data_IF_745857604154
#
_entry.id   IF_745857604154
#
_cell.length_a   1.000
_cell.length_b   1.000
_cell.length_c   1.000
_cell.angle_alpha   90.00
_cell.angle_beta   90.00
_cell.angle_gamma   90.00
#
_symmetry.space_group_name_H-M   'P 1'
#
loop_
_entity.id
_entity.type
_entity.pdbx_description
1 polymer ?
#
# COMPACT_ATOMS: atom_id res chain seq x y z
N UNK A 1 -16.95 -9.66 -23.91
CA UNK A 1 -16.34 -10.75 -23.40
C UNK A 1 -16.40 -9.69 -22.08
N UNK A 2 -16.58 -10.57 -20.91
CA UNK A 2 -16.48 -9.78 -19.82
C UNK A 2 -15.15 -9.37 -18.72
N UNK A 3 -15.21 -7.96 -18.40
CA UNK A 3 -13.87 -7.45 -18.23
C UNK A 3 -13.65 -8.74 -16.32
N UNK A 4 -11.88 -8.82 -16.69
CA UNK A 4 -12.00 -9.96 -15.77
C UNK A 4 -11.94 -8.70 -14.11
N UNK A 5 -12.63 -9.10 -13.03
CA UNK A 5 -13.01 -8.61 -12.13
C UNK A 5 -12.06 -8.66 -11.21
N UNK A 6 -11.17 -7.11 -10.41
CA UNK A 6 -9.79 -7.52 -9.81
C UNK A 6 -9.52 -7.02 -8.17
N UNK A 7 -9.40 -7.67 -7.30
CA UNK A 7 -9.14 -6.83 -6.29
C UNK A 7 -7.93 -6.29 -6.23
N UNK A 8 -7.90 -5.19 -5.43
CA UNK A 8 -6.50 -4.37 -5.23
C UNK A 8 -5.93 -4.77 -4.06
N UNK A 9 -4.52 -4.86 -3.91
CA UNK A 9 -4.04 -5.05 -2.81
C UNK A 9 -3.46 -3.50 -1.78
N UNK A 10 -4.58 -3.66 -0.91
CA UNK A 10 -4.17 -2.24 -0.34
C UNK A 10 -3.88 -1.95 1.10
N UNK A 11 -2.19 -1.21 0.92
CA UNK A 11 -1.74 -1.28 2.09
C UNK A 11 -1.81 0.29 3.10
N UNK A 12 -2.81 1.30 2.49
CA UNK A 12 -2.78 2.60 2.75
C UNK A 12 -1.41 3.50 1.65
N UNK A 13 -0.64 2.93 1.09
CA UNK A 13 0.54 3.79 0.34
C UNK A 13 0.58 3.98 -0.42
N UNK A 14 1.59 4.65 -0.97
CA UNK A 14 1.65 5.83 -2.42
C UNK A 14 1.12 4.64 -3.04
N UNK A 15 1.92 3.28 -3.16
CA UNK A 15 1.77 2.82 -4.53
C UNK A 15 0.74 1.50 -4.96
N UNK A 16 0.11 1.68 -3.43
CA UNK A 16 -1.32 0.85 -3.54
C UNK A 16 -2.09 1.93 -4.01
N UNK A 17 -2.52 3.37 -3.81
CA UNK A 17 -3.11 4.13 -4.48
C UNK A 17 -2.34 4.31 -5.54
N UNK A 18 -1.21 4.69 -5.86
CA UNK A 18 -0.97 4.93 -7.79
C UNK A 18 -1.22 3.35 -8.14
N UNK A 19 -1.38 2.50 -7.83
CA UNK A 19 -1.93 0.98 -8.51
C UNK A 19 -2.74 1.09 -8.78
N UNK A 20 -4.37 1.73 -8.08
CA UNK A 20 -5.86 1.91 -8.48
C UNK A 20 -5.73 2.78 -9.43
N UNK A 21 -5.02 4.23 -9.44
CA UNK A 21 -5.05 5.01 -10.52
C UNK A 21 -4.73 4.58 -12.23
N UNK A 22 -3.77 4.10 -11.64
CA UNK A 22 -3.36 3.24 -13.26
C UNK A 22 -4.44 2.06 -13.59
N UNK A 23 -5.07 1.06 -13.14
CA UNK A 23 -5.71 0.44 -13.17
C UNK A 23 -7.06 1.10 -13.38
N UNK A 24 -7.46 2.05 -13.19
CA UNK A 24 -8.65 3.01 -13.80
C UNK A 24 -8.52 3.08 -14.90
N UNK A 25 -7.02 3.87 -15.48
CA UNK A 25 -7.22 4.58 -16.14
C UNK A 25 -6.51 3.11 -17.60
N UNK A 26 -6.77 2.26 -17.35
CA UNK A 26 -6.36 1.12 -18.86
C UNK A 26 -7.82 0.05 -18.63
N UNK A 27 -8.66 0.92 -17.96
CA UNK A 27 -10.19 0.44 -18.49
C UNK A 27 -10.40 -1.36 -18.70
N UNK A 28 -9.87 -1.92 -18.82
CA UNK A 28 -9.54 -3.47 -19.29
C UNK A 28 -9.70 -3.88 -18.21
N UNK A 29 -10.20 -3.94 -16.75
CA UNK A 29 -10.34 -4.80 -15.62
C UNK A 29 -11.60 -3.79 -15.15
N UNK A 30 -12.36 -4.68 -13.99
CA UNK A 30 -13.51 -4.42 -13.31
C UNK A 30 -12.82 -4.43 -12.12
N UNK A 31 -12.39 -2.95 -11.42
CA UNK A 31 -12.27 -2.94 -10.24
C UNK A 31 -13.47 -2.97 -8.90
N UNK A 32 -13.26 -4.16 -8.60
CA UNK A 32 -14.36 -4.80 -7.84
C UNK A 32 -14.24 -4.53 -6.33
N UNK A 33 -13.47 -4.51 -5.79
CA UNK A 33 -12.95 -3.80 -4.25
C UNK A 33 -11.36 -3.87 -3.97
N UNK A 34 -11.03 -3.33 -2.71
CA UNK A 34 -10.04 -2.95 -1.82
C UNK A 34 -9.52 -4.45 -1.01
N UNK A 35 -8.30 -5.09 -0.78
CA UNK A 35 -8.10 -6.03 0.01
C UNK A 35 -6.90 -5.44 0.63
N UNK A 36 -6.92 -5.58 2.40
CA UNK A 36 -6.30 -4.77 3.02
C UNK A 36 -5.77 -6.40 4.55
N UNK A 37 -4.64 -6.24 5.04
CA UNK A 37 -4.67 -6.49 6.64
C UNK A 37 -4.53 -5.80 7.41
N UNK A 38 -5.26 -5.78 8.63
CA UNK A 38 -5.23 -5.19 9.71
C UNK A 38 -4.45 -6.37 11.23
N UNK A 39 -3.89 -5.93 11.97
CA UNK A 39 -3.81 -6.04 13.40
C UNK A 39 -4.61 -5.89 14.04
N UNK A 40 -5.38 -6.95 14.73
CA UNK A 40 -6.94 -6.86 15.44
C UNK A 40 -6.76 -6.37 16.76
N UNK A 41 -5.26 -6.58 17.41
CA UNK A 41 -5.04 -5.66 18.78
C UNK A 41 -5.12 -4.57 18.88
N UNK A 42 -4.08 -3.86 17.68
CA UNK A 42 -3.66 -2.64 17.31
C UNK A 42 -5.04 -1.65 16.44
N UNK A 43 -5.58 -2.44 15.73
CA UNK A 43 -6.42 -1.85 14.39
C UNK A 43 -5.93 -1.06 13.59
N UNK A 44 -4.28 -1.63 13.19
CA UNK A 44 -3.35 -0.81 12.42
C UNK A 44 -3.23 -1.43 11.36
N UNK A 45 -2.99 -1.28 10.56
CA UNK A 45 -2.29 -1.72 9.09
C UNK A 45 -0.92 -2.41 9.40
N UNK A 46 -0.50 -3.90 9.29
CA UNK A 46 0.69 -4.14 9.55
C UNK A 46 1.81 -3.21 8.48
N UNK A 47 2.79 -3.84 9.32
CA UNK A 47 4.13 -2.68 8.66
C UNK A 47 3.89 -1.06 8.65
N UNK A 48 3.12 -0.58 7.96
CA UNK A 48 2.05 0.96 7.75
C UNK A 48 2.36 1.45 8.75
N UNK A 49 1.55 0.68 9.88
CA UNK A 49 1.12 1.26 11.17
C UNK A 49 -0.12 2.33 11.26
N UNK A 50 -0.62 2.32 9.51
CA UNK A 50 -1.75 3.11 9.59
C UNK A 50 -3.55 2.85 10.37
N UNK A 51 -3.68 3.65 11.07
CA UNK A 51 -5.29 3.54 11.54
C UNK A 51 -5.84 2.56 10.34
N UNK A 52 -6.98 1.34 11.09
CA UNK A 52 -8.30 1.29 10.28
C UNK A 52 -8.99 2.29 9.49
N UNK A 53 -9.13 2.78 10.97
CA UNK A 53 -10.52 4.15 10.63
C UNK A 53 -10.35 4.90 9.45
N UNK A 54 -8.51 5.16 9.08
CA UNK A 54 -8.33 5.99 7.72
C UNK A 54 -7.71 5.01 6.16
N UNK A 55 -7.80 3.68 6.57
CA UNK A 55 -7.82 2.73 5.21
C UNK A 55 -9.41 2.93 5.31
N UNK A 56 -10.52 2.64 6.12
CA UNK A 56 -11.85 2.86 5.48
C UNK A 56 -12.21 4.32 4.78
N UNK A 57 -11.63 5.14 5.65
CA UNK A 57 -11.52 6.62 4.90
C UNK A 57 -10.86 6.77 3.30
N UNK A 58 -9.97 5.96 3.39
CA UNK A 58 -9.30 5.77 1.76
C UNK A 58 -9.95 4.92 0.90
N UNK A 59 -10.71 4.15 1.11
CA UNK A 59 -11.70 3.05 0.83
C UNK A 59 -12.84 3.97 0.44
N UNK A 60 -13.52 4.67 1.03
CA UNK A 60 -14.96 5.76 1.25
C UNK A 60 -14.30 6.49 -0.40
N UNK A 61 -13.30 7.29 -0.12
CA UNK A 61 -12.42 8.50 -0.80
C UNK A 61 -12.75 7.59 -2.21
N UNK A 62 -12.06 6.29 -2.26
CA UNK A 62 -11.77 5.57 -3.34
C UNK A 62 -13.23 5.20 -3.85
N UNK A 63 -14.38 5.25 -3.47
CA UNK A 63 -15.17 5.03 -3.76
C UNK A 63 -15.52 3.04 -3.93
N UNK A 64 -14.94 2.57 -3.55
CA UNK A 64 -14.58 0.59 -3.31
C UNK A 64 -15.20 0.02 -2.13
N UNK A 65 -15.26 -0.65 -2.01
CA UNK A 65 -15.76 -1.80 -1.19
C UNK A 65 -14.17 -2.09 -0.79
N UNK A 66 -13.93 -2.74 1.20
CA UNK A 66 -12.63 -2.57 1.41
C UNK A 66 -13.02 -4.19 2.12
N UNK A 67 -12.40 -5.22 1.80
CA UNK A 67 -12.58 -6.49 2.98
C UNK A 67 -10.90 -6.19 3.98
N UNK A 68 -11.51 -5.89 4.80
CA UNK A 68 -10.23 -5.96 5.87
C UNK A 68 -9.49 -7.53 6.48
N UNK A 69 -8.91 -8.14 6.15
CA UNK A 69 -8.73 -9.42 6.63
C UNK A 69 -7.61 -9.07 8.09
N UNK A 70 -8.54 -9.66 9.17
CA UNK A 70 -8.06 -9.21 10.53
C UNK A 70 -7.12 -10.56 10.90
N UNK A 71 -5.91 -10.04 11.55
CA UNK A 71 -4.91 -10.61 11.78
C UNK A 71 -4.32 -10.21 13.66
N UNK A 72 -4.29 -11.76 13.99
CA UNK A 72 -4.07 -11.99 15.50
C UNK A 72 -3.00 -11.32 16.13
N UNK A 73 -2.24 -11.31 17.10
CA UNK A 73 -1.32 -10.41 17.73
C UNK A 73 -0.57 -11.01 19.04
N UNK A 74 0.79 -12.37 19.03
CA UNK A 74 1.56 -11.85 17.48
C UNK A 74 0.59 -12.96 16.92
N UNK A 75 0.87 -12.67 15.33
CA UNK A 75 0.94 -13.32 14.37
C UNK A 75 1.68 -14.19 13.70
N UNK A 76 1.96 -15.80 13.33
CA UNK A 76 2.46 -16.37 12.97
C UNK A 76 1.89 -16.49 11.30
N UNK A 77 3.03 -16.90 10.48
CA UNK A 77 3.28 -17.17 8.81
C UNK A 77 2.22 -18.01 8.92
N UNK A 78 1.72 -19.21 9.07
CA UNK A 78 0.88 -20.05 9.03
C UNK A 78 -1.10 -19.49 9.68
N UNK A 79 -0.77 -18.61 11.05
CA UNK A 79 -1.87 -18.02 11.04
C UNK A 79 -2.43 -16.75 9.22
N UNK A 80 -1.26 -16.10 8.87
CA UNK A 80 -1.18 -15.07 8.39
C UNK A 80 -2.00 -15.63 6.76
N UNK A 81 -1.08 -16.62 6.44
CA UNK A 81 -1.10 -17.42 5.39
C UNK A 81 -2.76 -18.50 5.69
N UNK A 82 -3.15 -18.83 6.77
CA UNK A 82 -4.74 -19.46 6.78
C UNK A 82 -5.73 -18.06 6.61
N UNK A 83 -5.44 -17.24 7.10
CA UNK A 83 -6.71 -16.15 6.93
C UNK A 83 -6.85 -15.45 5.57
N UNK A 84 -5.24 -14.96 5.12
CA UNK A 84 -5.57 -14.52 3.67
C UNK A 84 -6.01 -15.54 3.13
N UNK A 85 -5.60 -16.89 2.82
CA UNK A 85 -6.27 -17.96 1.93
C UNK A 85 -8.18 -18.09 2.49
N UNK A 86 -8.55 -17.66 3.49
CA UNK A 86 -10.01 -17.42 3.79
C UNK A 86 -10.24 -16.62 2.69
N UNK A 87 -9.90 -15.47 3.12
CA UNK A 87 -10.03 -13.63 2.26
C UNK A 87 -10.35 -14.02 0.52
N UNK A 88 -9.32 -15.34 0.44
CA UNK A 88 -9.23 -15.19 -1.21
C UNK A 88 -9.80 -16.14 -1.87
N UNK A 89 -10.37 -17.19 -0.95
CA UNK A 89 -11.10 -18.40 -1.07
C UNK A 89 -12.49 -17.62 -1.22
N UNK A 90 -13.28 -16.51 -0.49
CA UNK A 90 -14.18 -15.58 -0.57
C UNK A 90 -14.29 -14.65 -1.83
N UNK A 91 -13.23 -14.19 -2.09
CA UNK A 91 -13.02 -13.34 -3.25
C UNK A 91 -13.48 -14.14 -4.61
N UNK A 92 -13.01 -15.34 -4.89
CA UNK A 92 -12.92 -16.04 -5.80
C UNK A 92 -14.63 -16.65 -5.75
N UNK A 93 -15.24 -17.28 -4.53
CA UNK A 93 -16.47 -17.23 -5.02
C UNK A 93 -17.54 -15.95 -5.16
N UNK A 94 -17.00 -14.76 -4.82
CA UNK A 94 -17.40 -13.81 -5.25
C UNK A 94 -17.42 -13.58 -6.49
N UNK A 95 -16.48 -13.75 -7.50
CA UNK A 95 -16.22 -14.10 -8.97
C UNK A 95 -15.06 -12.61 -9.28
N UNK A 96 -13.84 -12.68 -8.32
CA UNK A 96 -13.19 -12.10 -7.97
C UNK A 96 -11.99 -12.76 -9.41
N UNK A 97 -11.31 -12.72 -9.99
CA UNK A 97 -10.51 -13.18 -11.16
C UNK A 97 -8.92 -13.34 -10.79
N UNK A 98 -8.89 -12.30 -9.99
CA UNK A 98 -7.24 -11.00 -10.64
C UNK A 98 -7.05 -10.40 -9.06
N UNK A 99 -6.08 -10.61 -8.69
CA UNK A 99 -5.08 -9.50 -7.69
C UNK A 99 -4.41 -9.10 -8.39
N UNK A 100 -4.60 -7.11 -8.30
CA UNK A 100 -3.64 -6.33 -8.62
C UNK A 100 -2.51 -5.56 -7.47
N UNK A 101 -1.04 -5.95 -7.20
CA UNK A 101 0.21 -5.53 -6.49
C UNK A 101 0.74 -4.50 -6.63
N UNK A 102 1.07 -3.62 -5.85
CA UNK A 102 1.46 -2.31 -6.26
C UNK A 102 3.12 -2.88 -6.25
N UNK A 103 3.67 -3.59 -6.55
CA UNK A 103 5.24 -3.71 -5.98
C UNK A 103 5.95 -3.41 -7.56
N UNK A 104 7.09 -3.15 -7.13
CA UNK A 104 7.59 -2.20 -8.01
C UNK A 104 9.15 -3.35 -9.31
N UNK A 105 9.69 -3.54 -8.18
CA UNK A 105 10.99 -4.56 -8.69
C UNK A 105 11.38 -5.99 -8.06
N UNK A 106 10.99 -6.22 -6.63
CA UNK A 106 11.38 -6.94 -5.46
C UNK A 106 11.03 -8.46 -6.23
N UNK A 107 11.86 -9.02 -6.72
CA UNK A 107 11.52 -10.54 -7.31
C UNK A 107 11.03 -11.29 -6.15
N UNK A 108 12.20 -11.60 -5.05
CA UNK A 108 11.45 -12.30 -3.84
C UNK A 108 10.10 -12.44 -3.69
N UNK A 109 9.71 -11.06 -3.50
CA UNK A 109 8.07 -10.31 -3.22
C UNK A 109 7.43 -10.58 -4.31
N UNK A 110 7.79 -11.12 -5.10
CA UNK A 110 6.58 -10.99 -6.75
C UNK A 110 6.53 -12.32 -6.06
N UNK A 111 7.76 -12.78 -6.65
CA UNK A 111 7.79 -14.82 -6.23
C UNK A 111 6.70 -14.89 -5.05
N UNK A 112 6.97 -14.49 -4.01
CA UNK A 112 5.80 -15.08 -2.83
C UNK A 112 4.58 -14.75 -3.03
N UNK A 113 4.44 -13.53 -3.51
CA UNK A 113 3.09 -13.23 -4.02
C UNK A 113 2.07 -14.47 -4.93
N UNK A 114 2.72 -15.13 -5.91
CA UNK A 114 2.96 -15.68 -6.79
C UNK A 114 2.74 -17.08 -6.81
N UNK A 115 3.69 -17.63 -5.72
CA UNK A 115 3.35 -18.94 -5.15
C UNK A 115 1.88 -19.04 -4.28
N UNK A 116 1.79 -18.07 -3.12
CA UNK A 116 1.01 -17.71 -2.40
C UNK A 116 -0.44 -17.98 -3.33
N UNK A 117 -0.67 -17.11 -4.81
CA UNK A 117 -2.19 -17.54 -5.28
C UNK A 117 -2.11 -18.58 -6.12
N UNK A 118 -1.01 -18.93 -6.11
CA UNK A 118 -1.08 -20.68 -7.20
C UNK A 118 -2.30 -21.34 -6.29
N UNK A 119 -2.92 -21.82 -7.77
CA UNK A 119 -3.79 -22.88 -7.02
C UNK A 119 -5.10 -22.06 -6.53
N UNK A 120 -5.23 -20.80 -6.53
CA UNK A 120 -6.35 -20.47 -5.63
C UNK A 120 -7.58 -19.88 -6.40
N UNK A 121 -7.24 -20.02 -7.84
CA UNK A 121 -8.00 -19.13 -8.37
C UNK A 121 -8.49 -18.00 -8.92
N UNK A 122 -7.12 -16.94 -8.09
CA UNK A 122 -6.81 -15.77 -8.59
C UNK A 122 -5.56 -15.53 -9.09
N UNK A 123 -5.50 -14.84 -10.49
CA UNK A 123 -3.98 -14.55 -11.10
C UNK A 123 -3.37 -13.30 -10.57
N UNK A 124 -2.68 -12.84 -9.86
CA UNK A 124 -1.68 -11.86 -9.63
C UNK A 124 -1.54 -11.27 -10.94
N UNK A 125 -1.93 -9.84 -10.61
CA UNK A 125 -1.11 -8.83 -12.07
C UNK A 125 -0.32 -7.70 -10.99
N UNK A 126 0.62 -7.39 -11.54
CA UNK A 126 2.11 -6.39 -11.25
C UNK A 126 2.60 -5.02 -12.02
N UNK A 127 0.93 -4.30 -12.20
CA UNK A 127 1.01 -3.03 -13.19
C UNK A 127 1.86 -2.18 -13.19
N UNK A 128 2.88 -2.14 -12.12
CA UNK A 128 3.60 -0.94 -11.28
C UNK A 128 5.05 -1.61 -12.29
N UNK A 129 5.25 -2.89 -12.14
CA UNK A 129 6.59 -3.56 -12.36
C UNK A 129 7.54 -3.50 -13.33
N UNK A 130 8.68 -3.05 -12.95
CA UNK A 130 9.84 -2.79 -13.91
C UNK A 130 9.43 -1.13 -14.48
N UNK A 131 8.76 -0.45 -13.43
CA UNK A 131 8.71 1.35 -13.46
C UNK A 131 10.06 1.50 -13.00
N UNK A 132 10.73 2.84 -14.03
CA UNK A 132 11.64 3.67 -13.57
C UNK A 132 11.38 4.10 -11.75
N UNK A 133 11.41 3.88 -10.29
CA UNK A 133 11.29 4.76 -9.33
C UNK A 133 11.66 6.16 -9.76
N UNK A 134 12.47 6.39 -10.11
CA UNK A 134 12.80 8.05 -10.08
C UNK A 134 11.73 8.86 -10.82
N UNK A 135 11.47 8.35 -11.99
CA UNK A 135 10.40 9.01 -12.93
C UNK A 135 8.72 8.80 -12.32
N UNK A 136 8.93 7.37 -11.82
CA UNK A 136 7.01 6.95 -10.94
C UNK A 136 7.26 7.77 -9.48
N UNK A 137 8.32 8.15 -8.89
CA UNK A 137 7.86 8.82 -7.72
C UNK A 137 7.39 10.43 -8.28
N UNK A 138 8.18 10.93 -9.14
CA UNK A 138 8.05 12.56 -10.06
C UNK A 138 6.81 12.53 -10.52
N UNK A 139 6.67 11.32 -11.12
CA UNK A 139 4.89 11.29 -11.98
C UNK A 139 4.08 11.30 -11.07
N UNK A 140 3.79 10.63 -9.93
CA UNK A 140 3.00 10.26 -9.01
C UNK A 140 2.83 12.31 -8.07
N UNK A 141 3.78 12.47 -8.12
CA UNK A 141 3.98 13.87 -7.28
C UNK A 141 2.80 14.96 -8.17
N UNK A 142 3.55 15.30 -9.45
CA UNK A 142 3.23 15.59 -10.77
C UNK A 142 1.44 15.35 -11.09
N UNK A 143 0.92 14.42 -11.16
CA UNK A 143 -0.13 13.92 -10.92
C UNK A 143 -1.43 14.27 -9.63
N UNK A 144 -0.55 14.77 -8.96
CA UNK A 144 -1.49 15.27 -7.86
C UNK A 144 -1.78 14.05 -6.32
N UNK A 145 -0.70 12.77 -6.44
CA UNK A 145 -0.72 12.79 -5.49
C UNK A 145 0.08 12.69 -4.30
N UNK A 146 -0.35 12.90 -3.04
CA UNK A 146 0.18 13.41 -1.45
C UNK A 146 0.07 12.01 -0.47
N UNK A 147 1.00 11.69 -0.14
CA UNK A 147 0.97 10.88 0.81
C UNK A 147 2.09 11.57 2.44
N UNK A 148 1.82 10.82 3.26
CA UNK A 148 2.32 11.33 4.67
C UNK A 148 3.33 10.57 4.57
N UNK A 149 5.30 10.69 5.35
CA UNK A 149 5.89 9.85 5.75
C UNK A 149 5.20 9.15 7.33
N UNK A 150 4.94 7.66 6.86
CA UNK A 150 4.47 7.06 8.29
C UNK A 150 5.23 6.60 8.77
N UNK A 151 5.91 5.68 8.65
CA UNK A 151 7.52 4.89 8.94
C UNK A 151 8.31 4.91 8.24
N UNK A 152 9.60 5.05 8.90
CA UNK A 152 10.93 5.45 7.72
C UNK A 152 11.52 4.29 8.76
N UNK A 153 13.16 3.81 8.38
CA UNK A 153 13.95 3.27 9.33
C UNK A 153 15.23 4.02 9.22
N UNK A 154 15.24 4.57 10.39
CA UNK A 154 16.36 6.02 11.15
C UNK A 154 17.76 5.41 10.67
N UNK A 155 18.58 4.15 10.74
CA UNK A 155 19.91 3.49 9.94
C UNK A 155 19.89 4.18 8.55
N UNK A 156 18.72 4.53 7.63
CA UNK A 156 19.33 5.54 6.58
C UNK A 156 18.08 6.30 6.09
N UNK A 157 17.05 6.78 6.57
CA UNK A 157 16.67 7.74 6.59
C UNK A 157 16.51 8.71 7.39
N UNK A 158 16.76 10.03 7.54
CA UNK A 158 16.84 10.81 8.88
C UNK A 158 15.61 10.75 9.42
N UNK A 159 15.61 10.63 10.71
CA UNK A 159 14.46 11.07 11.14
C UNK A 159 13.80 11.93 11.45
N UNK A 160 14.35 13.26 11.28
CA UNK A 160 13.32 14.68 10.79
C UNK A 160 12.79 14.28 9.48
N UNK A 161 12.49 13.55 8.95
CA UNK A 161 12.19 12.98 7.56
C UNK A 161 10.04 12.44 8.31
N UNK A 162 10.49 11.75 9.43
CA UNK A 162 9.06 11.52 10.10
C UNK A 162 7.45 12.32 10.16
N UNK A 163 6.65 11.69 9.25
CA UNK A 163 5.55 12.83 9.29
C UNK A 163 5.64 13.77 8.08
N UNK A 164 6.56 14.23 7.63
CA UNK A 164 6.98 15.12 5.88
C UNK A 164 5.83 14.25 5.08
N UNK A 165 5.48 15.62 4.15
CA UNK A 165 5.00 15.14 3.37
C UNK A 165 5.88 14.34 2.25
N UNK A 166 5.25 13.39 1.11
CA UNK A 166 5.90 12.85 -0.02
C UNK A 166 5.45 13.73 -1.00
N UNK A 167 6.70 14.68 -1.28
CA UNK A 167 6.86 15.80 -2.36
C UNK A 167 8.28 15.73 -2.51
N UNK A 168 8.03 17.18 -4.00
CA UNK A 168 10.04 16.94 -4.06
C UNK A 168 10.75 17.63 -3.15
N UNK A 169 10.60 18.30 -1.82
CA UNK A 169 11.11 18.69 -0.74
C UNK A 169 11.55 17.40 0.04
N UNK A 170 11.00 16.42 0.11
CA UNK A 170 10.77 15.17 0.46
C UNK A 170 12.32 14.29 -0.31
N UNK A 171 11.70 14.71 -1.52
CA UNK A 171 12.74 13.89 -2.22
C UNK A 171 13.69 14.42 -2.58
N UNK A 172 14.31 15.68 -2.83
CA UNK A 172 15.65 16.32 -2.39
C UNK A 172 16.51 15.94 -1.19
N UNK A 173 15.64 16.25 0.03
CA UNK A 173 15.85 15.97 1.15
C UNK A 173 16.97 14.34 1.22
N UNK A 174 15.85 13.59 1.09
CA UNK A 174 16.30 12.09 0.47
C UNK A 174 17.50 11.78 -0.24
N UNK A 175 17.55 11.96 -1.34
CA UNK A 175 18.78 12.63 -1.97
C UNK A 175 19.71 13.31 -1.52
N UNK A 176 19.64 13.57 -0.80
CA UNK A 176 20.93 14.76 0.16
C UNK A 176 21.24 13.97 1.15
N UNK A 177 20.75 12.90 1.56
CA UNK A 177 21.02 11.81 3.21
C UNK A 177 21.42 10.59 2.42
N UNK A 178 21.63 10.00 0.49
CA UNK A 178 22.45 8.98 0.28
C UNK A 178 21.50 8.71 -0.61
N UNK A 179 22.15 7.59 -1.46
CA UNK A 179 21.69 6.34 -2.80
C UNK A 179 20.14 6.29 -1.98
N UNK A 180 19.13 6.42 -1.95
CA UNK A 180 17.65 5.84 -1.37
C UNK A 180 16.73 5.69 -2.72
N UNK A 181 16.47 5.00 -2.47
CA UNK A 181 15.01 4.48 -3.49
C UNK A 181 14.14 5.63 -3.27
N UNK A 182 13.75 6.25 -4.04
CA UNK A 182 12.31 8.01 -4.05
C UNK A 182 11.32 6.89 -3.75
N UNK A 183 10.91 5.40 -4.37
CA UNK A 183 9.77 4.76 -3.78
C UNK A 183 9.95 4.44 -2.57
N UNK A 184 11.27 3.96 -1.79
CA UNK A 184 11.38 3.04 -0.73
C UNK A 184 11.03 1.65 -0.36
N UNK A 185 11.39 1.17 -1.79
CA UNK A 185 11.20 -0.35 -2.31
C UNK A 185 11.84 -1.14 -1.31
N UNK A 186 13.19 -0.49 -0.27
CA UNK A 186 13.95 -1.80 0.48
C UNK A 186 13.64 -1.39 1.69
N UNK A 187 12.41 -1.08 1.95
CA UNK A 187 12.03 -0.40 3.61
C UNK A 187 12.46 0.78 3.91
N UNK A 188 13.18 1.69 3.47
CA UNK A 188 13.65 3.03 3.58
C UNK A 188 12.30 3.68 4.02
N UNK A 189 10.90 3.81 4.00
CA UNK A 189 10.08 4.30 4.51
C UNK A 189 8.57 3.75 3.87
N UNK A 190 7.49 3.79 4.49
CA UNK A 190 6.44 3.41 4.11
C UNK A 190 5.51 5.21 4.07
N UNK A 191 4.75 4.85 3.32
CA UNK A 191 3.52 6.11 3.30
C UNK A 191 1.70 6.00 3.71
N UNK A 192 1.64 7.11 3.72
CA UNK A 192 -0.19 7.08 4.24
C UNK A 192 -1.02 8.05 2.83
N UNK A 193 -1.13 7.24 1.81
CA UNK A 193 -1.87 7.93 0.97
C UNK A 193 -2.77 8.86 1.20
N UNK A 194 -3.27 10.26 0.97
CA UNK A 194 -4.18 10.85 1.78
C UNK A 194 -4.99 11.70 0.54
N UNK A 195 -4.05 12.31 -0.81
CA UNK A 195 -5.38 12.80 -2.11
C UNK A 195 -4.40 11.89 -3.63
N UNK A 196 -5.22 12.48 -4.35
CA UNK A 196 -4.56 12.06 -5.63
C UNK A 196 -5.39 11.63 -6.45
N UNK A 197 -5.51 11.17 -8.06
CA UNK A 197 -6.21 10.68 -8.99
C UNK A 197 -7.26 9.62 -8.44
N UNK A 198 -6.50 8.93 -7.83
CA UNK A 198 -7.31 7.64 -7.10
C UNK A 198 -8.33 8.00 -6.32
N UNK A 199 -8.51 9.15 -5.94
CA UNK A 199 -9.57 9.42 -4.97
C UNK A 199 -10.60 10.68 -5.15
N UNK A 200 -11.90 10.26 -4.80
CA UNK A 200 -13.03 11.71 -4.99
C UNK A 200 -12.57 12.91 -4.35
N UNK A 201 -11.84 12.57 -3.26
CA UNK A 201 -11.29 13.75 -2.36
C UNK A 201 -10.34 13.76 -1.52
N UNK A 202 -9.93 14.36 -0.75
CA UNK A 202 -8.71 13.97 0.57
C UNK A 202 -9.34 13.72 1.49
N UNK A 203 -8.12 12.42 1.85
CA UNK A 203 -8.60 11.77 3.37
C UNK A 203 -8.26 12.98 4.31
N UNK A 204 -9.28 13.58 5.27
CA UNK A 204 -8.46 14.10 6.20
C UNK A 204 -7.65 13.19 7.24
N UNK A 205 -6.87 14.12 7.40
CA UNK A 205 -6.16 14.00 8.62
C UNK A 205 -4.99 14.26 9.86
N UNK A 206 -4.33 14.15 10.97
CA UNK A 206 -3.86 14.94 11.98
C UNK A 206 -2.68 14.07 12.14
N UNK A 207 -1.52 14.48 11.70
CA UNK A 207 -0.17 14.16 12.16
C UNK A 207 0.39 14.21 13.77
N UNK A 208 0.15 12.98 14.42
CA UNK A 208 0.82 13.26 15.61
C UNK A 208 2.07 13.35 16.23
N UNK A 209 2.40 12.32 16.97
CA UNK A 209 3.96 12.21 17.36
C UNK A 209 4.37 11.24 16.63
N UNK A 210 5.20 11.61 16.51
CA UNK A 210 6.82 10.04 15.84
C UNK A 210 7.43 9.17 17.12
N UNK A 211 7.23 8.13 17.08
CA UNK A 211 8.04 7.29 17.94
C UNK A 211 8.64 6.32 17.42
N UNK A 212 9.66 5.74 18.23
CA UNK A 212 10.28 4.39 17.97
C UNK A 212 9.78 3.17 18.23
N UNK A 213 10.01 2.28 17.41
CA UNK A 213 9.66 0.90 18.16
C UNK A 213 10.07 -0.11 17.16
N UNK A 214 10.46 -1.46 17.45
CA UNK A 214 11.17 -2.29 16.76
C UNK A 214 12.35 -1.69 15.77
N UNK A 215 13.34 -0.69 15.98
CA UNK A 215 14.16 0.09 15.29
C UNK A 215 13.37 0.68 13.87
N UNK A 216 12.31 1.10 13.77
CA UNK A 216 11.94 2.23 13.43
C UNK A 216 10.82 3.08 13.99
N UNK A 217 11.21 4.36 12.69
CA UNK A 217 10.73 5.86 12.89
C UNK A 217 9.18 5.40 12.86
N UNK A 218 7.93 5.72 13.88
CA UNK A 218 6.32 5.56 13.39
C UNK A 218 5.92 7.07 13.42
N UNK A 219 5.41 8.12 12.80
CA UNK A 219 4.79 8.95 12.75
C UNK A 219 3.35 8.17 13.19
N UNK A 220 2.20 8.92 14.38
CA UNK A 220 0.89 8.87 14.05
C UNK A 220 0.22 9.39 13.42
N UNK A 221 -0.57 9.26 12.16
CA UNK A 221 -1.97 9.33 11.97
C UNK A 221 -3.13 9.48 12.21
N UNK A 222 -4.19 10.39 12.48
CA UNK A 222 -5.13 10.10 13.50
C UNK A 222 -6.25 10.77 12.29
#
# INVERSE_FOLDING_TARGET
MTRPRVLVSWSSGKDSAWLLHVLRAQERYEIGGLLTTVNEAFGRVAMHGVRSTLVEAQARAARLPLRIVPLPWPCSNELYEARLGEAVRAAVAEGFTHVAFGDLFLEDVRQYREQQLAGSGLTPIFPLWGLDTAALAREMIAAGLRARIVCLDPRVVPRSLAGWNYDDTFLAALAAAGTLDPCGERGEFHTFAYAGPMFDAAVPHIVGESTERDGFVFSDIA
#
